data_IF_682327958133
#
_entry.id   IF_682327958133
#
_cell.length_a   1.000
_cell.length_b   1.000
_cell.length_c   1.000
_cell.angle_alpha   90.00
_cell.angle_beta   90.00
_cell.angle_gamma   90.00
#
_symmetry.space_group_name_H-M   'P 1'
#
loop_
_entity.id
_entity.type
_entity.pdbx_description
1 polymer ?
#
# COMPACT_ATOMS: atom_id res chain seq x y z
N UNK A 1 7.91 38.87 0.83
CA UNK A 1 6.42 38.34 1.08
C UNK A 1 6.67 37.01 1.82
N UNK A 2 6.07 36.80 3.01
CA UNK A 2 6.06 35.60 3.84
C UNK A 2 5.27 34.41 3.06
N UNK A 3 6.16 33.99 2.39
CA UNK A 3 5.95 32.27 1.93
C UNK A 3 4.39 31.56 3.00
N UNK A 4 3.29 31.42 2.57
CA UNK A 4 2.41 30.88 2.89
C UNK A 4 2.83 29.07 3.43
N UNK A 5 2.09 28.75 4.72
CA UNK A 5 3.11 27.37 5.17
C UNK A 5 2.09 26.18 4.01
N UNK A 6 1.50 26.45 3.08
CA UNK A 6 1.20 25.57 2.09
C UNK A 6 2.01 25.51 0.83
N UNK A 7 2.54 26.83 0.88
CA UNK A 7 3.63 26.73 -0.40
C UNK A 7 4.82 25.98 -0.15
N UNK A 8 5.33 26.05 1.06
CA UNK A 8 6.50 25.18 1.64
C UNK A 8 6.30 23.79 1.35
N UNK A 9 4.86 23.49 1.81
CA UNK A 9 4.66 22.38 1.75
C UNK A 9 3.99 21.37 0.38
N UNK A 10 3.83 22.00 -0.38
CA UNK A 10 3.82 21.66 -2.55
C UNK A 10 5.07 21.79 -2.97
N UNK A 11 6.31 22.35 -2.24
CA UNK A 11 7.41 22.25 -3.01
C UNK A 11 8.41 21.34 -2.01
N UNK A 12 8.10 21.28 -0.86
CA UNK A 12 8.12 19.82 -0.17
C UNK A 12 7.63 18.12 -0.68
N UNK A 13 6.70 18.84 -0.56
CA UNK A 13 5.79 17.18 -1.76
C UNK A 13 6.46 16.93 -3.17
N UNK A 14 6.74 17.58 -3.92
CA UNK A 14 7.50 18.59 -5.26
C UNK A 14 8.88 17.48 -5.28
N UNK A 15 9.88 17.94 -4.50
CA UNK A 15 11.26 17.26 -3.51
C UNK A 15 10.92 15.93 -3.36
N UNK A 16 9.85 15.57 -2.66
CA UNK A 16 10.34 13.88 -2.23
C UNK A 16 9.61 13.26 -3.18
N UNK A 17 8.94 13.72 -4.38
CA UNK A 17 8.09 12.77 -5.20
C UNK A 17 9.00 12.79 -6.66
N UNK A 18 10.26 14.09 -6.12
CA UNK A 18 11.04 13.83 -7.37
C UNK A 18 12.15 12.99 -7.10
N UNK A 19 12.84 12.97 -5.47
CA UNK A 19 13.56 11.92 -4.83
C UNK A 19 13.28 10.54 -5.42
N UNK A 20 12.01 10.13 -5.24
CA UNK A 20 11.41 9.05 -5.70
C UNK A 20 11.12 8.45 -7.11
N UNK A 21 11.51 9.44 -7.76
CA UNK A 21 10.99 9.28 -9.69
C UNK A 21 10.21 8.98 -9.52
N UNK A 22 8.42 9.46 -8.53
CA UNK A 22 7.51 9.18 -9.11
C UNK A 22 7.11 10.30 -9.50
N UNK A 23 6.29 10.04 -11.15
CA UNK A 23 6.14 11.22 -11.98
C UNK A 23 4.61 11.98 -11.09
N UNK A 24 4.76 13.45 -10.91
CA UNK A 24 3.98 13.99 -10.49
C UNK A 24 3.02 14.20 -11.70
N UNK A 25 2.11 13.63 -11.44
CA UNK A 25 0.51 14.47 -12.34
C UNK A 25 0.13 15.51 -11.70
N UNK A 26 -0.31 16.51 -12.67
CA UNK A 26 -1.49 17.43 -11.83
C UNK A 26 -2.62 17.20 -10.84
N UNK A 27 -3.24 15.49 -10.99
CA UNK A 27 -3.90 15.36 -10.14
C UNK A 27 -3.31 14.86 -8.72
N UNK A 28 -2.02 14.57 -8.64
CA UNK A 28 -1.44 14.00 -7.08
C UNK A 28 -1.24 15.56 -6.54
N UNK A 29 -0.85 16.32 -7.25
CA UNK A 29 -0.59 17.56 -6.47
C UNK A 29 -2.07 18.11 -6.05
N UNK A 30 -3.05 18.25 -6.75
CA UNK A 30 -3.76 18.47 -6.53
C UNK A 30 -4.87 17.83 -5.40
N UNK A 31 -4.81 16.35 -5.60
CA UNK A 31 -5.33 15.73 -4.20
C UNK A 31 -4.54 16.39 -2.48
N UNK A 32 -3.16 16.51 -3.30
CA UNK A 32 -2.17 16.55 -1.47
C UNK A 32 -2.73 17.62 -1.36
N UNK A 33 -2.36 18.92 -2.20
CA UNK A 33 -3.72 20.30 -2.09
C UNK A 33 -4.63 20.00 -0.99
N UNK A 34 -5.33 19.32 -1.42
CA UNK A 34 -7.26 19.21 -1.14
C UNK A 34 -7.04 18.81 -0.03
N UNK A 35 -5.56 17.59 0.42
CA UNK A 35 -5.67 17.03 1.56
C UNK A 35 -5.16 18.29 2.71
N UNK A 36 -4.44 18.83 2.47
CA UNK A 36 -3.95 20.18 3.26
C UNK A 36 -5.01 21.05 3.46
N UNK A 37 -6.21 21.33 2.73
CA UNK A 37 -7.17 22.30 2.98
C UNK A 37 -8.20 21.60 3.58
N UNK A 38 -8.21 20.21 3.44
CA UNK A 38 -9.30 19.60 3.95
C UNK A 38 -9.99 19.52 5.42
N UNK A 39 -11.04 19.70 5.61
CA UNK A 39 -11.29 19.07 7.19
C UNK A 39 -11.21 18.19 7.40
N UNK A 40 -10.68 18.02 8.92
CA UNK A 40 -10.30 16.67 9.17
C UNK A 40 -11.53 15.64 8.94
N UNK A 41 -11.62 14.48 8.71
CA UNK A 41 -12.68 13.30 8.52
C UNK A 41 -13.40 13.60 7.20
N UNK A 42 -12.55 14.17 6.17
CA UNK A 42 -13.13 13.99 4.62
C UNK A 42 -12.31 12.59 3.65
N UNK A 43 -13.07 11.81 3.53
CA UNK A 43 -12.45 10.35 2.63
C UNK A 43 -11.45 9.63 3.04
N UNK A 44 -11.62 9.16 2.07
CA UNK A 44 -10.97 7.46 1.99
C UNK A 44 -9.28 7.98 1.78
N UNK A 45 -9.08 8.93 1.08
CA UNK A 45 -7.62 9.05 1.09
C UNK A 45 -7.02 9.98 2.64
N UNK A 46 -7.57 10.75 2.97
CA UNK A 46 -7.04 11.40 4.49
C UNK A 46 -7.24 10.17 4.70
N UNK A 47 -8.32 9.22 5.48
CA UNK A 47 -8.24 8.21 6.33
C UNK A 47 -7.10 7.11 6.13
N UNK A 48 -6.61 6.84 5.01
CA UNK A 48 -4.67 5.98 4.61
C UNK A 48 -4.46 6.78 5.54
N UNK A 49 -3.98 8.48 4.83
CA UNK A 49 -2.73 9.56 5.38
C UNK A 49 -3.05 9.11 6.84
N UNK A 50 -3.66 9.07 7.41
CA UNK A 50 -3.88 9.34 9.35
C UNK A 50 -3.50 7.57 9.85
N UNK A 51 -3.87 6.70 9.15
CA UNK A 51 -3.47 5.16 9.40
C UNK A 51 -1.82 5.55 9.10
N UNK A 52 -1.74 5.64 7.91
CA UNK A 52 0.02 5.83 7.53
C UNK A 52 0.67 6.66 8.86
N UNK A 53 0.85 7.43 9.10
CA UNK A 53 1.14 8.35 9.99
C UNK A 53 0.80 8.02 11.34
N UNK A 54 -0.16 7.21 11.94
CA UNK A 54 -0.75 6.48 12.92
C UNK A 54 0.47 5.07 13.53
N UNK A 55 0.96 4.22 11.84
CA UNK A 55 1.60 3.43 11.94
C UNK A 55 2.74 3.95 12.07
N UNK A 56 3.49 4.41 11.19
CA UNK A 56 4.69 5.11 11.02
C UNK A 56 5.15 6.47 11.06
N UNK A 57 5.20 7.50 12.94
CA UNK A 57 5.38 8.22 12.93
C UNK A 57 6.26 8.92 12.99
N UNK A 58 7.24 8.08 11.94
CA UNK A 58 8.89 8.78 12.18
C UNK A 58 8.07 9.36 9.94
N UNK A 59 7.48 8.82 9.53
CA UNK A 59 7.41 9.01 8.20
C UNK A 59 7.18 11.07 8.04
N UNK A 60 7.73 11.51 7.42
CA UNK A 60 6.85 13.06 6.89
C UNK A 60 5.51 12.90 6.71
N UNK A 61 4.52 13.96 6.94
CA UNK A 61 3.08 13.86 6.45
C UNK A 61 2.98 14.20 4.65
N UNK A 62 3.61 14.91 4.50
CA UNK A 62 4.12 14.91 3.09
C UNK A 62 4.55 13.95 2.32
N UNK A 63 4.70 13.00 2.63
CA UNK A 63 5.41 11.74 2.13
C UNK A 63 4.24 10.50 2.28
N UNK A 64 3.64 10.96 3.81
CA UNK A 64 2.30 9.81 3.88
C UNK A 64 1.58 10.13 2.83
N UNK A 65 1.15 11.66 2.31
CA UNK A 65 0.44 11.82 1.01
C UNK A 65 0.56 11.86 -0.35
N UNK A 66 1.87 11.67 -0.21
CA UNK A 66 2.24 11.21 -1.54
C UNK A 66 2.09 9.51 -1.87
N UNK A 67 2.72 9.16 -0.48
CA UNK A 67 2.46 7.37 -0.47
C UNK A 67 1.24 6.64 -0.82
N UNK A 68 0.11 7.69 -0.09
CA UNK A 68 -1.20 7.44 0.13
C UNK A 68 -1.58 7.65 -1.74
N UNK A 69 -1.25 8.36 -2.17
CA UNK A 69 -1.83 8.82 -3.75
C UNK A 69 -1.56 7.92 -4.90
N UNK A 70 -0.08 7.53 -4.40
CA UNK A 70 0.24 6.40 -5.19
C UNK A 70 -0.73 5.01 -4.93
N UNK A 71 -0.66 4.53 -3.61
CA UNK A 71 -1.62 3.66 -3.60
C UNK A 71 -3.05 3.60 -4.45
N UNK A 72 -3.48 4.73 -4.30
CA UNK A 72 -5.01 5.42 -4.91
C UNK A 72 -4.96 4.74 -6.38
N UNK A 73 -3.62 5.74 -6.98
CA UNK A 73 -3.27 5.47 -8.67
C UNK A 73 -3.37 3.89 -9.16
N UNK A 74 -2.40 3.48 -8.07
CA UNK A 74 -2.40 1.97 -8.39
C UNK A 74 -3.22 1.29 -7.91
N UNK A 75 -4.05 1.04 -7.26
CA UNK A 75 -5.52 0.65 -6.96
C UNK A 75 -6.52 0.53 -8.15
N UNK A 76 -6.64 2.02 -8.47
CA UNK A 76 -7.15 2.44 -9.64
C UNK A 76 -6.70 1.30 -10.93
N UNK A 77 -5.71 1.48 -11.14
CA UNK A 77 -5.40 0.77 -12.17
C UNK A 77 -5.32 -0.60 -11.84
N UNK A 78 -5.33 -1.24 -11.44
CA UNK A 78 -5.52 -2.71 -11.13
C UNK A 78 -6.83 -3.01 -10.53
N UNK A 79 -7.80 -2.08 -10.78
CA UNK A 79 -9.07 -2.39 -10.39
C UNK A 79 -9.23 -2.99 -8.90
N UNK A 80 -8.63 -2.62 -8.10
CA UNK A 80 -8.76 -3.19 -6.21
C UNK A 80 -9.19 -1.90 -5.34
N UNK A 81 -9.61 -2.99 -4.29
CA UNK A 81 -10.12 -2.12 -3.46
C UNK A 81 -8.79 -0.94 -2.69
N UNK A 82 -8.78 0.37 -3.13
CA UNK A 82 -8.10 1.45 -2.13
C UNK A 82 -7.38 1.44 -0.68
N UNK A 83 -8.30 1.11 -0.38
CA UNK A 83 -8.18 -0.35 1.49
C UNK A 83 -7.67 -0.86 1.68
N UNK A 84 -8.36 -1.79 0.98
CA UNK A 84 -7.28 -3.18 0.72
C UNK A 84 -5.65 -3.31 0.55
N UNK A 85 -5.83 -2.42 -0.70
CA UNK A 85 -3.95 -2.18 -0.67
C UNK A 85 -3.37 -1.38 0.26
N UNK A 86 -3.82 -0.28 0.74
CA UNK A 86 -3.39 -0.03 1.90
C UNK A 86 -3.58 -0.16 3.06
N UNK A 87 -4.23 -1.57 3.34
CA UNK A 87 -4.12 -2.20 4.82
C UNK A 87 -2.89 -3.14 4.69
N UNK A 88 -2.51 -3.63 3.48
CA UNK A 88 -1.63 -4.48 3.18
C UNK A 88 -0.30 -3.90 3.30
N UNK A 89 -0.09 -2.50 2.77
CA UNK A 89 1.13 -1.94 2.39
C UNK A 89 1.56 -1.66 3.82
N UNK A 90 0.36 -1.68 4.65
CA UNK A 90 0.79 -0.90 6.34
C UNK A 90 1.34 -2.16 7.29
N UNK A 91 1.08 -3.49 6.76
CA UNK A 91 0.79 -4.97 7.43
C UNK A 91 2.45 -4.75 6.83
N UNK A 92 3.05 -4.84 5.73
CA UNK A 92 4.40 -5.50 5.36
C UNK A 92 5.56 -3.92 5.49
N UNK A 93 4.91 -3.40 5.82
CA UNK A 93 6.30 -1.92 6.09
C UNK A 93 6.00 -1.08 6.86
N UNK A 94 4.50 -0.60 7.36
CA UNK A 94 4.34 1.16 7.85
C UNK A 94 4.48 1.74 6.63
N UNK A 95 4.72 1.46 5.34
CA UNK A 95 4.85 2.32 4.36
C UNK A 95 6.71 2.85 4.45
N UNK A 96 7.53 2.44 5.01
CA UNK A 96 8.79 2.06 5.45
C UNK A 96 9.48 2.21 4.34
N UNK A 97 10.02 2.66 3.28
CA UNK A 97 10.40 2.25 2.22
C UNK A 97 12.20 1.53 2.23
N UNK A 98 12.51 1.87 3.01
CA UNK A 98 13.37 1.46 3.71
C UNK A 98 13.51 -0.08 4.18
N UNK A 99 12.49 -0.49 4.89
CA UNK A 99 12.25 -1.67 5.20
C UNK A 99 12.92 -2.99 5.02
N UNK A 100 13.62 -3.50 5.53
CA UNK A 100 14.10 -5.24 5.65
C UNK A 100 13.71 -5.99 6.63
N UNK A 101 13.00 -7.40 5.86
CA UNK A 101 12.79 -8.26 6.67
C UNK A 101 13.98 -9.31 6.98
N UNK A 102 13.93 -10.12 8.19
CA UNK A 102 15.10 -11.33 8.36
C UNK A 102 14.80 -11.72 8.10
N UNK A 103 14.38 -12.16 6.84
CA UNK A 103 14.27 -13.51 5.66
C UNK A 103 14.60 -12.67 4.18
N UNK A 104 15.36 -11.27 4.10
CA UNK A 104 15.57 -10.57 3.11
C UNK A 104 14.73 -9.74 2.21
N UNK A 105 13.44 -9.74 2.91
CA UNK A 105 12.08 -8.93 2.22
C UNK A 105 12.47 -7.35 2.28
N UNK A 106 11.99 -6.78 0.98
CA UNK A 106 12.86 -5.00 1.07
C UNK A 106 11.73 -4.52 0.44
N UNK A 107 11.33 -3.27 0.94
CA UNK A 107 10.80 -2.05 0.78
C UNK A 107 9.83 -2.15 1.24
N UNK A 108 8.54 -1.02 0.81
CA UNK A 108 6.90 -1.01 1.09
C UNK A 108 6.40 -2.42 0.88
N UNK A 109 6.11 -3.07 -0.38
CA UNK A 109 5.43 -4.25 -0.24
C UNK A 109 6.52 -5.16 0.07
N UNK A 110 7.25 -5.29 0.52
CA UNK A 110 8.21 -6.36 1.38
C UNK A 110 8.20 -7.37 0.25
N UNK A 111 9.07 -7.59 -1.05
CA UNK A 111 9.05 -8.35 -1.79
C UNK A 111 10.53 -8.54 -1.76
N UNK A 112 11.01 -10.46 -1.38
CA UNK A 112 12.23 -10.69 -1.81
C UNK A 112 13.08 -10.36 -3.32
N UNK A 113 14.46 -10.40 -3.38
CA UNK A 113 15.02 -9.89 -4.59
C UNK A 113 14.75 -10.86 -5.80
N UNK A 114 13.77 -12.32 -5.07
CA UNK A 114 13.76 -13.11 -6.35
C UNK A 114 12.35 -13.27 -7.17
N UNK A 115 11.31 -12.71 -5.58
CA UNK A 115 10.11 -12.21 -5.88
C UNK A 115 10.00 -11.30 -7.54
N UNK A 116 11.06 -10.28 -6.39
CA UNK A 116 10.75 -8.47 -7.42
C UNK A 116 11.33 -8.96 -9.33
N UNK A 117 12.48 -9.63 -8.66
CA UNK A 117 12.92 -9.84 -10.28
C UNK A 117 12.10 -11.08 -11.15
N UNK A 118 10.83 -11.55 -11.01
CA UNK A 118 10.16 -12.72 -11.09
C UNK A 118 8.94 -11.85 -11.69
N UNK A 119 8.81 -10.62 -11.02
CA UNK A 119 7.34 -10.01 -11.79
C UNK A 119 8.20 -8.86 -12.27
N UNK A 120 9.41 -8.46 -12.05
CA UNK A 120 9.88 -7.07 -13.05
C UNK A 120 9.53 -6.09 -12.00
N UNK A 121 9.95 -6.25 -10.34
CA UNK A 121 9.41 -4.76 -9.66
C UNK A 121 10.98 -4.52 -8.94
N UNK A 122 10.78 -2.72 -9.37
CA UNK A 122 12.22 -2.29 -8.54
C UNK A 122 11.47 -2.24 -6.78
N UNK A 123 11.80 -3.28 -5.94
CA UNK A 123 11.29 -3.30 -4.58
C UNK A 123 11.79 -1.90 -4.14
N UNK A 124 13.16 -1.46 -4.29
CA UNK A 124 13.70 -0.12 -3.61
C UNK A 124 13.07 1.05 -3.70
N UNK A 125 12.32 1.31 -5.46
CA UNK A 125 10.97 2.26 -5.68
C UNK A 125 10.06 2.30 -4.96
N UNK A 126 9.57 3.01 -3.75
CA UNK A 126 8.01 3.78 -3.55
C UNK A 126 6.88 3.29 -4.41
N UNK A 127 7.29 3.84 -5.69
CA UNK A 127 6.39 3.88 -6.51
C UNK A 127 6.17 2.38 -7.01
N UNK A 128 6.98 1.61 -7.74
CA UNK A 128 7.12 0.59 -8.08
C UNK A 128 6.62 -0.28 -7.17
N UNK A 129 7.91 -0.83 -6.30
CA UNK A 129 6.97 -1.12 -5.23
C UNK A 129 5.71 -1.98 -4.73
N UNK A 130 5.00 -0.27 -4.40
CA UNK A 130 3.21 -0.17 -4.15
C UNK A 130 2.50 -0.42 -6.05
N UNK A 131 3.00 -0.06 -6.98
CA UNK A 131 2.54 -0.54 -8.36
C UNK A 131 2.13 -2.08 -8.28
N UNK A 132 3.15 -2.78 -8.08
CA UNK A 132 4.02 -4.09 -8.24
C UNK A 132 3.02 -4.89 -7.20
N UNK A 133 2.88 -4.83 -5.95
CA UNK A 133 1.87 -4.91 -5.02
C UNK A 133 0.39 -4.98 -5.08
N UNK A 134 -0.17 -3.64 -5.66
CA UNK A 134 -1.32 -3.85 -6.40
C UNK A 134 -1.69 -4.86 -7.31
N UNK A 135 -0.71 -4.84 -8.69
CA UNK A 135 -0.24 -5.60 -9.51
C UNK A 135 -0.41 -7.56 -9.02
N UNK A 136 -0.01 -7.62 -8.36
CA UNK A 136 0.34 -8.98 -7.70
C UNK A 136 -0.73 -9.84 -6.99
N UNK A 137 -1.47 -8.60 -6.02
CA UNK A 137 -2.80 -9.19 -5.43
C UNK A 137 -4.03 -9.10 -6.19
N UNK A 138 -4.08 -8.22 -7.35
CA UNK A 138 -5.02 -8.47 -8.35
C UNK A 138 -4.86 -9.57 -9.39
N UNK A 139 -3.92 -10.14 -9.54
CA UNK A 139 -3.90 -11.26 -10.35
C UNK A 139 -4.02 -12.26 -9.09
N UNK A 140 -3.88 -12.46 -7.82
CA UNK A 140 -4.11 -13.86 -6.89
C UNK A 140 -6.12 -13.75 -6.44
N UNK A 141 -6.43 -12.18 -6.70
CA UNK A 141 -7.69 -11.89 -6.31
C UNK A 141 -8.99 -12.32 -7.76
N UNK A 142 -7.93 -12.13 -8.92
CA UNK A 142 -9.30 -12.56 -10.23
C UNK A 142 -8.68 -14.40 -10.01
N UNK A 143 -7.53 -14.69 -9.70
CA UNK A 143 -7.37 -16.14 -9.96
C UNK A 143 -8.34 -16.75 -8.98
N UNK A 144 -8.36 -16.57 -7.76
CA UNK A 144 -9.13 -17.21 -6.60
C UNK A 144 -10.70 -16.87 -6.68
N UNK A 145 -11.34 -15.53 -7.41
CA UNK A 145 -12.56 -15.52 -7.80
C UNK A 145 -12.85 -16.21 -9.19
N UNK A 146 -12.10 -16.77 -10.08
CA UNK A 146 -12.44 -17.51 -10.62
C UNK A 146 -12.75 -19.13 -10.23
N UNK A 147 -11.57 -19.44 -8.93
CA UNK A 147 -11.51 -20.83 -8.77
C UNK A 147 -12.99 -20.87 -7.57
N UNK A 148 -13.94 -20.10 -7.39
CA UNK A 148 -14.70 -20.28 -6.82
C UNK A 148 -14.39 -19.74 -5.29
N UNK A 149 -13.16 -19.19 -4.71
CA UNK A 149 -12.62 -19.24 -3.52
C UNK A 149 -13.98 -18.50 -2.40
N UNK A 150 -14.24 -18.85 -1.37
CA UNK A 150 -15.61 -18.67 -0.09
C UNK A 150 -15.17 -17.04 0.14
N UNK A 151 -13.73 -16.77 0.03
CA UNK A 151 -13.09 -15.12 0.49
C UNK A 151 -11.80 -15.37 -0.60
N UNK A 152 -12.02 -14.80 -1.70
CA UNK A 152 -11.24 -14.30 -2.67
C UNK A 152 -9.90 -13.11 -2.20
N UNK A 153 -10.61 -12.56 -0.98
CA UNK A 153 -9.52 -11.44 -0.36
C UNK A 153 -8.30 -12.24 0.56
N UNK A 154 -8.82 -12.82 1.52
CA UNK A 154 -7.88 -13.74 2.21
C UNK A 154 -7.50 -14.56 1.95
N UNK A 155 -7.35 -15.26 0.86
CA UNK A 155 -6.87 -16.13 -0.53
C UNK A 155 -6.10 -15.42 -0.74
N UNK A 156 -6.02 -14.42 -1.38
CA UNK A 156 -4.96 -13.37 -2.44
C UNK A 156 -3.71 -12.90 -1.36
N UNK A 157 -4.29 -12.60 0.19
CA UNK A 157 -3.26 -12.16 1.29
C UNK A 157 -2.43 -13.33 1.41
N UNK A 158 -2.93 -14.49 1.30
CA UNK A 158 -2.27 -15.61 2.24
C UNK A 158 -1.64 -16.46 1.01
N UNK A 159 -1.78 -15.95 -0.24
CA UNK A 159 -1.00 -16.28 -1.10
C UNK A 159 0.26 -15.38 -1.49
N UNK A 160 -0.14 -14.13 -0.93
CA UNK A 160 1.07 -12.86 -0.98
C UNK A 160 2.15 -13.34 0.13
N UNK A 161 2.03 -13.54 1.16
CA UNK A 161 2.15 -13.81 2.54
C UNK A 161 2.85 -15.41 2.48
N UNK A 162 2.27 -16.62 2.00
CA UNK A 162 2.92 -17.85 2.47
C UNK A 162 3.25 -18.29 1.17
N UNK A 163 3.01 -17.41 -0.32
CA UNK A 163 2.62 -18.17 -1.68
C UNK A 163 1.83 -18.90 -2.01
N UNK A 164 1.66 -18.91 -3.38
CA UNK A 164 0.01 -19.69 -4.04
C UNK A 164 0.48 -20.72 -4.33
N UNK A 165 1.27 -21.47 -3.89
CA UNK A 165 1.58 -22.96 -3.79
C UNK A 165 0.98 -23.60 -2.68
N UNK A 166 1.67 -22.88 -1.34
CA UNK A 166 0.56 -23.18 0.22
C UNK A 166 -0.69 -23.35 -0.35
N UNK A 167 -0.99 -21.77 -0.54
CA UNK A 167 -2.80 -21.57 -0.60
C UNK A 167 -3.40 -22.70 -1.70
N UNK A 168 -2.80 -23.39 -2.60
CA UNK A 168 -2.97 -24.56 -3.39
C UNK A 168 -3.06 -25.73 -2.38
N UNK A 169 -2.27 -25.97 -2.16
CA UNK A 169 -1.22 -27.46 -1.42
C UNK A 169 -2.91 -27.79 -0.28
N UNK A 170 -3.67 -26.95 0.28
CA UNK A 170 -4.61 -26.31 1.42
C UNK A 170 -6.02 -26.25 1.23
N UNK A 171 -6.14 -25.77 0.26
CA UNK A 171 -7.24 -25.38 -0.79
C UNK A 171 -8.08 -24.29 -0.05
N UNK A 172 -7.31 -23.01 0.77
CA UNK A 172 -7.48 -22.12 1.14
C UNK A 172 -6.24 -21.41 2.43
N UNK A 173 -6.80 -20.56 3.06
CA UNK A 173 -5.71 -20.15 4.06
C UNK A 173 -5.04 -21.35 4.59
N UNK A 174 -3.41 -21.02 4.68
CA UNK A 174 -2.93 -22.12 5.28
C UNK A 174 -2.61 -22.45 6.59
N UNK A 175 -2.38 -23.48 7.25
CA UNK A 175 -2.74 -23.83 8.58
C UNK A 175 -1.25 -23.23 9.35
N UNK A 176 -0.69 -21.57 9.15
CA UNK A 176 0.47 -21.19 9.52
C UNK A 176 -0.08 -19.95 10.63
N UNK A 177 0.62 -20.45 11.80
CA UNK A 177 0.10 -19.43 12.64
C UNK A 177 0.19 -17.89 12.08
N UNK A 178 1.66 -17.77 11.16
CA UNK A 178 1.57 -16.07 10.69
C UNK A 178 0.85 -16.24 9.54
N UNK A 179 0.68 -16.57 8.86
CA UNK A 179 -0.16 -16.39 7.61
C UNK A 179 -1.64 -15.85 8.15
N UNK A 180 -1.92 -16.88 8.63
CA UNK A 180 -3.56 -16.76 9.93
C UNK A 180 -3.36 -15.27 10.43
N UNK A 181 -2.28 -14.72 10.98
CA UNK A 181 -2.52 -13.79 11.56
C UNK A 181 -2.60 -12.48 10.72
N UNK A 182 -1.68 -12.54 9.52
CA UNK A 182 -0.96 -11.53 9.01
C UNK A 182 -2.25 -11.44 7.71
N UNK A 183 -3.36 -12.49 7.20
CA UNK A 183 -4.50 -11.85 7.17
C UNK A 183 -5.85 -11.77 8.15
N UNK A 184 -5.81 -11.81 9.62
CA UNK A 184 -6.60 -11.04 10.48
C UNK A 184 -6.36 -9.32 10.46
N UNK A 185 -4.94 -9.21 10.66
CA UNK A 185 -4.71 -8.27 10.93
C UNK A 185 -4.45 -7.46 9.83
N UNK A 186 -4.65 -7.46 8.37
CA UNK A 186 -4.92 -6.56 7.27
C UNK A 186 -6.62 -7.01 7.30
N UNK A 187 -7.33 -7.31 7.40
CA UNK A 187 -8.71 -7.38 7.38
C UNK A 187 -9.00 -6.21 8.44
N UNK A 188 -8.18 -6.23 9.64
CA UNK A 188 -8.43 -5.08 10.94
C UNK A 188 -8.60 -3.80 10.45
N UNK A 189 -7.01 -3.76 10.02
CA UNK A 189 -6.38 -2.68 9.59
C UNK A 189 -7.44 -1.92 8.41
N UNK A 190 -8.12 -2.82 7.13
CA UNK A 190 -8.95 -2.12 6.21
C UNK A 190 -10.17 -1.78 6.74
N UNK A 191 -10.78 -2.88 7.58
CA UNK A 191 -12.13 -2.13 8.55
C UNK A 191 -11.66 -1.17 9.13
N UNK A 192 -10.53 -0.46 9.90
CA UNK A 192 -10.54 0.70 10.46
C UNK A 192 -10.33 1.80 9.38
N UNK A 193 -9.83 1.47 8.56
CA UNK A 193 -9.51 2.25 7.11
C UNK A 193 -11.00 3.44 6.42
N UNK A 194 -11.68 1.69 6.41
CA UNK A 194 -13.24 2.34 6.34
C UNK A 194 -13.89 3.10 7.07
N UNK A 195 -13.72 2.69 8.59
CA UNK A 195 -14.70 3.60 9.48
C UNK A 195 -13.85 4.77 9.35
N UNK A 196 -13.17 5.21 9.30
CA UNK A 196 -12.02 6.27 9.28
C UNK A 196 -12.33 7.69 8.35
N UNK A 197 -12.88 7.20 7.09
CA UNK A 197 -13.65 8.04 6.34
C UNK A 197 -14.50 9.33 6.53
#
# INVERSE_FOLDING_TARGET
MAVTPVDVRIDALRDAVLSWHIPLSAPVIRGARLYMDAPRGSGALSATVRNILRTNPRLAPVDAVVLAEATFVAARRHRIAAGFLAATLLQESAYDPGAISSAGAVGIGQFTLGTADVFGIDPWRPADAIDGTARVLASYLADYRRAGAPDPYAWALAAYNAGPLAVARYGGIPPYPETRQYVSDIYERWSRIVRDR
#
